data_IF_024182092208
#
_entry.id   IF_024182092208
#
_cell.length_a   1.000
_cell.length_b   1.000
_cell.length_c   1.000
_cell.angle_alpha   90.00
_cell.angle_beta   90.00
_cell.angle_gamma   90.00
#
_symmetry.space_group_name_H-M   'P 1'
#
loop_
_entity.id
_entity.type
_entity.pdbx_description
1 polymer ?
#
# COMPACT_ATOMS: atom_id res chain seq x y z
N UNK A 1 -46.27 25.80 -9.47
CA UNK A 1 -46.13 24.28 -9.97
C UNK A 1 -44.48 24.43 -10.79
N UNK A 2 -43.72 24.18 -10.84
CA UNK A 2 -42.91 22.54 -10.01
C UNK A 2 -41.62 22.15 -10.76
N UNK A 3 -40.31 23.09 -9.70
CA UNK A 3 -39.65 21.95 -9.11
C UNK A 3 -38.58 21.86 -11.05
N UNK A 4 -37.33 21.86 -11.36
CA UNK A 4 -36.96 21.69 -11.95
C UNK A 4 -35.48 21.74 -11.40
N UNK A 5 -34.86 20.91 -10.80
CA UNK A 5 -34.47 20.75 -10.00
C UNK A 5 -32.63 21.05 -10.24
N UNK A 6 -31.35 21.86 -9.45
CA UNK A 6 -30.75 21.12 -8.73
C UNK A 6 -29.86 20.03 -9.95
N UNK A 7 -28.87 20.84 -10.93
CA UNK A 7 -28.07 19.94 -11.88
C UNK A 7 -26.66 20.38 -11.94
N UNK A 8 -26.25 21.26 -10.81
CA UNK A 8 -25.18 21.96 -10.35
C UNK A 8 -24.53 20.98 -9.12
N UNK A 9 -25.67 20.13 -8.68
CA UNK A 9 -24.89 19.71 -7.44
C UNK A 9 -24.51 17.77 -7.86
N UNK A 10 -23.62 17.43 -9.28
CA UNK A 10 -23.39 16.53 -9.85
C UNK A 10 -21.93 16.62 -10.11
N UNK A 11 -21.15 17.66 -9.52
CA UNK A 11 -19.68 17.51 -9.12
C UNK A 11 -20.02 16.66 -7.60
N UNK A 12 -20.63 15.99 -7.94
CA UNK A 12 -20.90 14.69 -6.47
C UNK A 12 -19.31 14.02 -6.24
N UNK A 13 -18.57 14.17 -5.46
CA UNK A 13 -17.70 13.77 -4.77
C UNK A 13 -16.60 12.26 -5.67
N UNK A 14 -16.40 12.46 -6.46
CA UNK A 14 -15.19 11.67 -6.61
C UNK A 14 -13.74 12.33 -6.06
N UNK A 15 -13.89 12.73 -4.93
CA UNK A 15 -12.85 12.95 -3.80
C UNK A 15 -12.99 11.66 -3.06
N UNK A 16 -12.90 10.47 -3.58
CA UNK A 16 -12.51 9.42 -2.73
C UNK A 16 -11.49 8.13 -3.41
N UNK A 17 -10.84 8.82 -4.14
CA UNK A 17 -9.45 7.73 -4.24
C UNK A 17 -8.96 8.22 -3.11
N UNK A 18 -9.21 7.02 -1.95
CA UNK A 18 -8.56 6.27 -0.82
C UNK A 18 -6.81 6.18 -2.01
N UNK A 19 -5.54 7.02 -2.13
CA UNK A 19 -4.58 6.76 -2.97
C UNK A 19 -3.96 5.55 -2.99
N UNK A 20 -4.86 4.47 -3.81
CA UNK A 20 -4.05 3.45 -3.57
C UNK A 20 -2.51 3.10 -4.33
N UNK A 21 -1.50 2.43 -3.27
CA UNK A 21 -0.07 3.32 -3.64
C UNK A 21 0.33 2.44 -4.49
N UNK A 22 0.92 3.59 -5.66
CA UNK A 22 1.73 2.73 -7.13
C UNK A 22 2.29 1.68 -6.74
N UNK A 23 2.48 0.51 -5.76
CA UNK A 23 2.63 -0.49 -5.62
C UNK A 23 1.69 -1.49 -5.31
N UNK A 24 0.85 -1.20 -4.93
CA UNK A 24 -0.11 -2.28 -3.74
C UNK A 24 -1.82 -2.13 -4.60
N UNK A 25 -2.48 -2.75 -4.22
CA UNK A 25 -4.11 -2.70 -4.75
C UNK A 25 -4.85 -1.71 -3.41
N UNK A 26 -4.34 -1.17 -2.33
CA UNK A 26 -5.16 -0.48 -1.00
C UNK A 26 -3.43 0.32 -0.72
N UNK A 27 -4.06 0.91 -0.01
CA UNK A 27 -3.17 2.17 1.00
C UNK A 27 -2.15 1.14 1.84
N UNK A 28 -1.14 1.92 1.90
CA UNK A 28 0.34 1.14 2.56
C UNK A 28 0.20 1.67 3.73
N UNK A 29 0.81 1.15 4.46
CA UNK A 29 1.07 1.14 6.13
C UNK A 29 2.57 0.25 6.77
N UNK A 30 3.14 1.89 6.74
CA UNK A 30 4.65 2.04 7.14
C UNK A 30 4.92 1.84 8.18
N UNK A 31 4.76 0.58 8.63
CA UNK A 31 4.34 0.03 10.16
C UNK A 31 5.63 0.09 10.42
N UNK A 32 7.12 -0.04 9.65
CA UNK A 32 8.16 -0.51 9.80
C UNK A 32 8.93 1.51 10.30
N UNK A 33 8.03 2.30 9.61
CA UNK A 33 8.90 3.36 9.73
C UNK A 33 8.45 4.20 11.37
N UNK A 34 7.03 3.67 11.20
CA UNK A 34 5.87 3.97 12.46
C UNK A 34 6.59 3.63 13.83
N UNK A 35 7.38 2.14 14.00
CA UNK A 35 7.83 1.48 14.97
C UNK A 35 9.18 2.07 15.21
N UNK A 36 10.29 2.18 14.31
CA UNK A 36 11.82 2.86 14.02
C UNK A 36 11.11 4.36 14.72
N UNK A 37 10.30 5.20 14.39
CA UNK A 37 10.39 6.35 15.02
C UNK A 37 9.93 6.68 16.39
N UNK A 38 9.30 5.34 16.39
CA UNK A 38 8.30 5.65 18.15
C UNK A 38 8.79 4.14 18.88
N UNK A 39 10.30 3.89 19.10
CA UNK A 39 10.37 2.54 19.34
C UNK A 39 10.55 3.06 20.93
N UNK A 40 10.84 4.11 21.60
CA UNK A 40 10.81 4.04 23.10
C UNK A 40 9.63 4.50 23.81
N UNK A 41 8.48 4.78 22.70
CA UNK A 41 7.17 5.19 23.34
C UNK A 41 6.17 4.33 22.83
N UNK A 42 6.33 3.08 22.14
CA UNK A 42 5.96 1.38 22.04
C UNK A 42 6.77 0.46 23.19
N UNK A 43 8.05 1.06 23.79
CA UNK A 43 8.42 0.39 25.09
C UNK A 43 9.18 -1.29 23.78
N UNK A 44 9.75 -1.07 22.75
CA UNK A 44 9.68 -1.96 22.24
C UNK A 44 11.26 -2.91 22.64
N UNK A 45 11.13 -3.96 22.91
CA UNK A 45 12.16 -4.75 23.39
C UNK A 45 13.00 -4.94 22.14
N UNK A 46 14.55 -5.81 22.71
CA UNK A 46 15.45 -5.78 21.47
C UNK A 46 14.88 -7.19 21.52
N UNK A 47 14.53 -8.43 21.92
CA UNK A 47 13.48 -9.34 21.15
C UNK A 47 12.71 -9.19 20.05
N UNK A 48 11.49 -8.14 20.39
CA UNK A 48 10.72 -8.06 19.93
C UNK A 48 10.95 -7.01 17.83
N UNK A 49 12.41 -6.11 18.33
CA UNK A 49 13.25 -5.96 16.57
C UNK A 49 14.00 -6.99 16.27
N UNK A 50 14.31 -7.76 16.91
CA UNK A 50 14.64 -9.00 16.16
C UNK A 50 13.66 -9.61 15.83
N UNK A 51 12.68 -9.93 16.17
CA UNK A 51 11.07 -10.76 15.10
C UNK A 51 10.86 -9.58 13.84
N UNK A 52 11.08 -8.43 14.57
CA UNK A 52 10.35 -7.36 13.51
C UNK A 52 11.64 -7.37 12.32
N UNK A 53 12.59 -7.46 12.37
CA UNK A 53 13.29 -7.40 11.65
C UNK A 53 13.65 -8.84 10.66
N UNK A 54 13.49 -10.06 11.29
CA UNK A 54 13.66 -10.90 10.63
C UNK A 54 12.07 -11.08 10.22
N UNK A 55 11.29 -10.63 10.21
CA UNK A 55 9.34 -10.39 9.24
C UNK A 55 10.42 -9.36 8.02
N UNK A 56 10.79 -8.50 8.39
CA UNK A 56 11.44 -7.52 6.92
C UNK A 56 12.33 -8.36 6.01
N UNK A 57 13.35 -9.01 6.61
CA UNK A 57 13.98 -9.84 6.34
C UNK A 57 13.35 -10.96 4.97
N UNK A 58 12.28 -11.41 5.12
CA UNK A 58 11.34 -12.07 4.94
C UNK A 58 10.56 -11.97 3.56
N UNK A 59 10.05 -10.53 3.87
CA UNK A 59 9.29 -10.27 3.35
C UNK A 59 9.46 -8.67 2.22
N UNK A 60 10.12 -8.16 2.72
CA UNK A 60 10.72 -7.00 1.91
C UNK A 60 11.46 -6.86 0.49
N UNK A 61 12.46 -8.33 0.51
CA UNK A 61 13.10 -8.56 -0.81
C UNK A 61 12.19 -8.85 -1.74
N UNK A 62 11.10 -9.62 -1.59
CA UNK A 62 9.89 -10.26 -2.17
C UNK A 62 9.26 -9.09 -2.62
N UNK A 63 8.53 -8.41 -1.82
CA UNK A 63 7.78 -7.33 -2.31
C UNK A 63 9.11 -5.94 -3.30
N UNK A 64 10.39 -5.97 -3.21
CA UNK A 64 10.96 -4.85 -3.37
C UNK A 64 11.46 -5.69 -5.21
N UNK A 65 11.72 -6.99 -4.96
CA UNK A 65 11.48 -7.29 -6.41
C UNK A 65 10.14 -7.36 -7.33
N UNK A 66 9.15 -7.34 -6.60
CA UNK A 66 7.96 -7.05 -7.32
C UNK A 66 7.36 -5.66 -7.76
N UNK A 67 8.17 -4.77 -6.87
CA UNK A 67 7.90 -3.09 -7.48
C UNK A 67 8.95 -3.06 -8.58
N UNK A 68 10.03 -3.47 -8.48
CA UNK A 68 10.81 -3.55 -10.03
C UNK A 68 9.95 -4.02 -11.19
N UNK A 69 9.56 -4.98 -10.68
CA UNK A 69 8.67 -5.47 -12.12
C UNK A 69 7.37 -4.53 -12.03
N UNK A 70 6.90 -4.14 -11.37
CA UNK A 70 6.13 -2.80 -12.19
C UNK A 70 6.15 -2.13 -12.41
N UNK A 71 7.04 -1.12 -11.68
CA UNK A 71 7.96 0.04 -12.60
C UNK A 71 8.48 -0.66 -13.94
N UNK A 72 8.84 -1.51 -14.21
CA UNK A 72 9.34 -2.29 -16.19
C UNK A 72 8.19 -2.21 -16.51
N UNK A 73 7.23 -2.89 -16.24
CA UNK A 73 5.66 -2.95 -16.84
C UNK A 73 5.27 -1.70 -16.84
N UNK A 74 5.12 -0.45 -16.24
CA UNK A 74 4.37 0.64 -16.19
C UNK A 74 5.55 1.24 -17.16
N UNK A 75 6.45 1.06 -17.75
CA UNK A 75 7.93 2.00 -18.23
C UNK A 75 6.99 1.10 -19.88
N UNK A 76 6.95 0.33 -20.22
CA UNK A 76 6.29 -0.72 -21.24
C UNK A 76 5.20 -0.03 -21.65
N UNK A 77 4.18 0.00 -20.73
CA UNK A 77 2.68 0.50 -20.85
C UNK A 77 2.66 1.69 -21.29
N UNK A 78 3.64 2.66 -20.51
CA UNK A 78 3.59 4.07 -21.02
C UNK A 78 4.00 4.55 -22.44
N UNK A 79 5.09 3.17 -22.94
CA UNK A 79 5.25 3.48 -24.32
C UNK A 79 4.32 3.20 -25.14
N UNK A 80 3.86 2.35 -25.19
CA UNK A 80 3.02 1.44 -25.78
C UNK A 80 1.49 2.73 -26.11
N UNK A 81 1.19 3.33 -25.21
CA UNK A 81 0.24 4.03 -25.02
C UNK A 81 0.93 5.48 -25.73
N UNK A 82 1.26 5.84 -26.11
CA UNK A 82 1.99 7.10 -26.52
C UNK A 82 2.47 6.74 -27.82
N UNK A 83 3.08 5.57 -28.27
CA UNK A 83 3.45 5.01 -29.84
C UNK A 83 2.07 4.41 -30.44
N UNK A 84 1.03 4.58 -29.80
CA UNK A 84 -0.05 3.61 -30.91
C UNK A 84 0.38 1.98 -30.60
N UNK A 85 0.55 1.44 -29.71
CA UNK A 85 0.95 -0.08 -29.30
C UNK A 85 -0.46 -0.98 -29.49
N UNK A 86 0.31 -1.91 -29.97
CA UNK A 86 -1.25 -3.14 -29.86
C UNK A 86 -1.73 -3.10 -28.40
N UNK A 87 -3.27 -2.89 -28.96
CA UNK A 87 -3.87 -3.06 -27.99
C UNK A 87 -4.23 -4.27 -27.03
N UNK A 88 -4.22 -5.21 -27.51
CA UNK A 88 -3.84 -6.76 -26.55
C UNK A 88 -2.66 -6.75 -25.62
N UNK A 89 -1.52 -6.17 -26.18
CA UNK A 89 -0.68 -5.80 -25.20
C UNK A 89 -0.79 -5.01 -24.45
N UNK A 90 -1.01 -4.02 -24.43
CA UNK A 90 -1.57 -2.76 -23.40
C UNK A 90 -2.49 -3.96 -22.36
N UNK A 91 -4.01 -4.60 -23.02
CA UNK A 91 -4.56 -5.12 -22.14
C UNK A 91 -3.62 -6.22 -21.11
N UNK A 92 -2.58 -7.10 -21.58
CA UNK A 92 -2.26 -8.15 -20.95
C UNK A 92 -1.22 -7.31 -19.94
N UNK A 93 -0.65 -6.32 -19.89
CA UNK A 93 0.26 -5.30 -19.34
C UNK A 93 -0.98 -4.73 -18.11
N UNK A 94 -1.90 -4.32 -18.54
CA UNK A 94 -2.89 -4.25 -16.98
C UNK A 94 -3.02 -4.95 -16.17
N UNK A 95 -3.93 -6.23 -16.78
CA UNK A 95 -4.07 -7.53 -16.14
C UNK A 95 -2.41 -7.68 -15.06
N UNK A 96 -1.34 -7.88 -16.44
CA UNK A 96 -0.61 -8.13 -15.15
C UNK A 96 0.58 -7.18 -14.16
N UNK A 97 -0.41 -5.88 -14.07
CA UNK A 97 0.08 -4.79 -13.23
C UNK A 97 -1.08 -5.27 -12.22
N UNK A 98 -2.20 -5.35 -12.01
CA UNK A 98 -3.06 -5.74 -11.52
C UNK A 98 -2.97 -6.74 -10.43
N UNK A 99 -2.55 -7.74 -11.21
CA UNK A 99 -1.88 -8.91 -10.19
C UNK A 99 -0.57 -8.56 -9.32
N UNK A 100 0.45 -8.22 -9.85
CA UNK A 100 1.68 -7.71 -9.00
C UNK A 100 1.52 -6.96 -8.30
N UNK A 101 0.40 -6.11 -8.04
CA UNK A 101 0.10 -5.31 -6.95
C UNK A 101 -1.03 -5.87 -6.00
N UNK A 102 -1.49 -7.01 -6.46
CA UNK A 102 -2.34 -7.70 -5.31
C UNK A 102 -1.64 -8.84 -4.75
N UNK A 103 -0.33 -10.01 -5.41
CA UNK A 103 0.30 -10.42 -4.63
C UNK A 103 1.61 -8.95 -3.93
N UNK A 104 1.79 -8.35 -4.24
CA UNK A 104 2.77 -7.21 -3.17
C UNK A 104 1.92 -6.72 -1.94
N UNK A 105 0.02 -6.28 -2.35
CA UNK A 105 -0.49 -6.09 -1.23
C UNK A 105 -0.34 -7.46 -0.16
N UNK A 106 -0.78 -8.90 -0.53
CA UNK A 106 -0.74 -9.81 0.40
C UNK A 106 0.80 -9.80 0.94
N UNK A 107 1.57 -9.52 -0.03
CA UNK A 107 3.13 -9.53 0.83
C UNK A 107 3.27 -8.66 2.06
N UNK A 108 2.65 -7.79 1.78
CA UNK A 108 2.62 -6.77 2.55
C UNK A 108 1.60 -6.68 4.12
N UNK A 109 0.67 -7.73 3.64
CA UNK A 109 -0.27 -7.89 4.97
C UNK A 109 0.07 -9.23 5.81
N UNK A 110 1.32 -10.03 5.22
CA UNK A 110 1.74 -10.87 5.65
C UNK A 110 2.72 -10.45 6.74
N UNK A 111 3.69 -9.55 6.16
CA UNK A 111 4.72 -8.55 6.85
C UNK A 111 4.09 -8.03 8.22
N UNK A 112 2.83 -7.42 8.11
CA UNK A 112 2.12 -6.77 9.09
C UNK A 112 1.20 -7.43 10.08
N UNK A 113 1.50 -8.66 9.02
CA UNK A 113 0.94 -9.97 10.44
C UNK A 113 1.78 -10.49 11.52
N UNK A 114 3.29 -10.69 10.84
CA UNK A 114 4.44 -10.80 11.15
C UNK A 114 4.96 -9.89 12.03
N UNK A 115 4.69 -8.78 12.06
CA UNK A 115 5.28 -7.70 12.84
C UNK A 115 3.88 -7.55 13.88
N UNK A 116 2.86 -7.85 13.71
CA UNK A 116 1.86 -7.48 14.86
C UNK A 116 1.93 -8.32 15.89
N UNK A 117 2.24 -9.87 15.39
CA UNK A 117 2.71 -11.23 15.93
C UNK A 117 3.91 -11.18 17.09
N UNK A 118 4.64 -10.33 16.93
CA UNK A 118 5.85 -9.99 17.73
C UNK A 118 5.30 -9.09 18.72
N UNK A 119 4.25 -8.08 18.75
CA UNK A 119 3.97 -7.09 19.47
C UNK A 119 3.01 -7.43 20.74
N UNK A 120 3.03 -6.91 21.97
CA UNK A 120 2.02 -6.97 22.86
C UNK A 120 0.39 -6.35 22.19
N UNK A 121 -0.42 -6.87 22.73
CA UNK A 121 -1.73 -6.11 22.53
C UNK A 121 -2.14 -4.84 22.51
N UNK A 122 -1.31 -4.18 24.03
CA UNK A 122 -1.10 -3.06 24.06
C UNK A 122 -0.60 -2.22 23.19
N UNK A 123 0.99 -2.88 22.95
CA UNK A 123 2.25 -2.10 21.80
C UNK A 123 1.48 -1.82 20.57
N UNK A 124 0.58 -2.73 19.89
CA UNK A 124 -0.19 -2.89 18.47
C UNK A 124 -1.25 -1.71 18.55
N UNK A 125 -2.55 -1.76 19.61
CA UNK A 125 -2.83 -0.34 19.94
C UNK A 125 -2.44 1.09 19.85
N UNK A 126 -1.19 1.23 20.26
CA UNK A 126 -0.29 2.24 19.89
C UNK A 126 0.00 2.88 18.99
N UNK A 127 0.42 1.41 18.34
CA UNK A 127 0.64 1.42 17.02
C UNK A 127 -0.49 1.51 15.79
N UNK A 128 -1.69 1.51 16.61
CA UNK A 128 -2.96 1.62 15.50
C UNK A 128 -3.12 3.36 15.64
N UNK A 129 -2.77 4.27 17.06
CA UNK A 129 -2.92 5.22 17.41
C UNK A 129 -2.08 5.86 16.18
N UNK A 130 -0.67 5.88 15.95
CA UNK A 130 -0.18 6.63 15.37
C UNK A 130 -0.44 6.41 13.97
N UNK A 131 -1.29 5.46 13.50
CA UNK A 131 -1.60 5.22 11.81
C UNK A 131 -2.80 6.17 12.03
N UNK A 132 -3.51 6.36 12.88
CA UNK A 132 -4.90 6.96 12.62
C UNK A 132 -4.57 8.72 13.00
N UNK A 133 -3.72 8.95 13.79
CA UNK A 133 -2.98 10.33 13.80
C UNK A 133 -2.15 11.05 12.82
N UNK A 134 -2.78 11.10 11.72
CA UNK A 134 -2.52 11.69 10.70
C UNK A 134 -1.75 13.62 11.06
N UNK A 135 -0.88 13.69 10.64
CA UNK A 135 -0.22 15.22 10.92
C UNK A 135 -1.20 16.18 10.55
N UNK A 136 -1.91 17.11 11.00
CA UNK A 136 -2.46 18.37 10.68
C UNK A 136 -1.24 19.43 9.41
#
# INVERSE_FOLDING_TARGET
>A
MRQFFLSVLFIFSFSFSQECSKYFLTKDYPLDELIKNNKEYLEITIEQEEAIQAAKDEYQPKINERKKQIDDLQKEYEKLVLEGGNSQRIKEILVKLAQLKAENSVLKIKEIRAIQNSLTKEQYQKLLQLLNEEPI
#
